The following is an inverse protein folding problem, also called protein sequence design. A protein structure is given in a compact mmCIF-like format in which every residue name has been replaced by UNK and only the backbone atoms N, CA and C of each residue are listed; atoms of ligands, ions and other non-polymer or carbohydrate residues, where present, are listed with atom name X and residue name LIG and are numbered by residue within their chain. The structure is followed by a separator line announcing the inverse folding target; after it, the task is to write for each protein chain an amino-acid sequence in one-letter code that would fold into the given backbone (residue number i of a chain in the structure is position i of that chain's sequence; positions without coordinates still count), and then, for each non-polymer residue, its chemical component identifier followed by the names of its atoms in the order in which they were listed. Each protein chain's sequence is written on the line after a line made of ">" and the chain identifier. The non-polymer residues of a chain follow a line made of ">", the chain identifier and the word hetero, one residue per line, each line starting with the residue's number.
data_IF_817744077671
#
_entry.id   IF_817744077671
#
_cell.length_a   1.000
_cell.length_b   1.000
_cell.length_c   1.000
_cell.angle_alpha   90.00
_cell.angle_beta   90.00
_cell.angle_gamma   90.00
#
_symmetry.space_group_name_H-M   'P 1'
#
loop_
_entity.id
_entity.type
_entity.pdbx_description
1 polymer ?
#
# COMPACT_ATOMS: atom_id res chain seq x y z
N UNK A 1 -3.92 17.74 2.39
CA UNK A 1 -4.75 17.02 2.61
C UNK A 1 -4.79 15.99 0.94
N UNK A 2 -4.25 15.26 1.11
CA UNK A 2 -3.55 14.40 -0.11
C UNK A 2 -4.53 13.12 -0.45
N UNK A 3 -5.06 13.36 -1.81
CA UNK A 3 -6.31 12.89 -2.48
C UNK A 3 -5.14 11.31 -3.00
N UNK A 4 -5.26 10.46 -2.07
CA UNK A 4 -4.56 9.49 -2.37
C UNK A 4 -4.50 7.96 -3.02
N UNK A 5 -6.06 8.02 -3.08
CA UNK A 5 -6.69 6.57 -3.53
C UNK A 5 -6.77 6.66 -5.20
N UNK A 6 -6.83 8.24 -5.75
CA UNK A 6 -7.29 8.37 -7.12
C UNK A 6 -8.72 8.35 -7.46
N UNK A 7 -9.51 7.80 -6.64
CA UNK A 7 -11.18 7.85 -5.93
C UNK A 7 -11.88 8.92 -6.59
N UNK A 8 -12.34 9.05 -7.84
CA UNK A 8 -13.21 10.43 -8.65
C UNK A 8 -12.33 10.82 -9.77
N UNK A 9 -11.28 10.46 -10.14
CA UNK A 9 -10.47 10.29 -11.19
C UNK A 9 -10.79 9.14 -12.33
N UNK A 10 -11.51 9.87 -13.21
CA UNK A 10 -12.05 8.99 -14.65
C UNK A 10 -11.11 9.32 -15.61
N UNK A 11 -11.09 8.10 -16.43
CA UNK A 11 -9.92 8.60 -17.88
C UNK A 11 -11.15 8.61 -18.48
N UNK A 12 -12.48 8.46 -18.46
CA UNK A 12 -13.52 9.16 -19.29
C UNK A 12 -13.87 10.48 -19.60
N UNK A 13 -14.21 10.74 -20.95
CA UNK A 13 -14.45 12.35 -21.22
C UNK A 13 -15.40 12.99 -20.83
N UNK A 14 -16.71 12.02 -20.47
CA UNK A 14 -18.21 12.52 -19.54
C UNK A 14 -18.07 12.03 -18.10
N UNK A 15 -17.84 12.37 -17.17
CA UNK A 15 -17.75 12.00 -15.79
C UNK A 15 -19.10 12.40 -15.52
N UNK A 16 -19.80 11.69 -14.70
CA UNK A 16 -21.46 12.13 -13.87
C UNK A 16 -21.11 12.99 -13.02
N UNK A 17 -22.05 13.89 -12.29
CA UNK A 17 -22.00 14.79 -11.48
C UNK A 17 -21.32 14.74 -9.99
N UNK A 18 -21.90 13.01 -9.57
CA UNK A 18 -21.51 12.53 -8.34
C UNK A 18 -19.62 11.99 -8.42
N UNK A 19 -19.05 11.91 -9.92
CA UNK A 19 -17.74 11.62 -9.55
C UNK A 19 -16.96 12.95 -9.91
N UNK A 20 -17.50 14.00 -10.76
CA UNK A 20 -17.38 15.35 -10.34
C UNK A 20 -16.78 16.04 -9.63
N UNK A 21 -17.91 16.07 -8.69
CA UNK A 21 -18.16 17.11 -7.58
C UNK A 21 -18.42 16.31 -6.30
N UNK A 22 -19.02 15.48 -5.86
CA UNK A 22 -19.58 14.49 -4.38
C UNK A 22 -18.48 13.68 -3.94
N UNK A 23 -17.70 13.11 -5.03
CA UNK A 23 -16.43 11.87 -4.76
C UNK A 23 -15.17 12.53 -4.31
N UNK A 24 -14.30 14.16 -4.42
CA UNK A 24 -13.40 14.62 -4.39
C UNK A 24 -13.95 15.31 -2.90
N UNK A 25 -15.22 16.23 -3.42
CA UNK A 25 -15.44 16.70 -1.59
C UNK A 25 -15.12 15.76 -0.61
N UNK A 26 -15.79 14.96 -0.91
CA UNK A 26 -15.98 13.26 0.30
C UNK A 26 -14.37 13.20 0.81
N UNK A 27 -13.66 12.72 -0.24
CA UNK A 27 -12.24 12.35 -0.40
C UNK A 27 -11.56 13.03 0.43
N UNK A 28 -11.87 14.76 0.11
CA UNK A 28 -11.10 15.86 0.64
C UNK A 28 -11.32 15.93 2.08
N UNK A 29 -12.88 15.96 2.28
CA UNK A 29 -13.37 16.27 4.16
C UNK A 29 -12.78 15.33 4.38
N UNK A 30 -12.68 13.67 4.37
CA UNK A 30 -12.66 12.52 4.93
C UNK A 30 -11.43 12.29 5.37
N UNK A 31 -10.32 12.46 3.64
CA UNK A 31 -8.81 12.26 3.94
C UNK A 31 -8.27 13.00 4.89
N UNK A 32 -6.94 11.57 5.38
CA UNK A 32 -6.19 12.13 6.04
C UNK A 32 -5.10 12.93 5.74
N UNK A 33 -4.89 14.01 6.17
CA UNK A 33 -3.71 14.69 6.16
C UNK A 33 -2.03 13.84 6.14
N UNK A 34 -1.41 14.64 5.35
CA UNK A 34 0.09 13.84 4.80
C UNK A 34 0.76 13.44 6.24
N UNK A 35 1.02 14.46 7.03
CA UNK A 35 1.79 14.46 8.28
C UNK A 35 1.34 13.61 8.75
N UNK A 36 -0.10 13.55 9.32
CA UNK A 36 -0.61 11.88 9.92
C UNK A 36 -0.36 10.70 9.78
N UNK A 37 -0.15 10.67 7.98
CA UNK A 37 0.21 9.32 7.49
C UNK A 37 1.81 9.22 7.86
N UNK A 38 2.30 10.56 7.87
CA UNK A 38 4.38 10.27 7.72
C UNK A 38 4.55 10.11 9.01
N UNK A 39 3.59 10.53 10.10
CA UNK A 39 3.88 10.22 11.95
C UNK A 39 3.63 8.74 12.03
N UNK A 40 3.22 7.96 11.08
CA UNK A 40 2.84 6.38 11.56
C UNK A 40 3.93 6.08 11.05
N UNK A 41 4.58 6.22 10.11
CA UNK A 41 5.91 5.93 9.79
C UNK A 41 6.64 6.26 11.27
N UNK A 42 7.34 7.43 11.21
CA UNK A 42 7.90 7.65 12.26
C UNK A 42 7.47 6.71 13.65
N UNK A 43 5.94 7.00 14.13
CA UNK A 43 5.55 5.60 14.81
C UNK A 43 6.16 4.60 14.58
N UNK A 44 6.01 3.65 13.50
CA UNK A 44 6.68 1.98 13.50
C UNK A 44 8.08 2.07 13.85
N UNK A 45 8.96 3.26 13.59
CA UNK A 45 10.29 3.19 13.34
C UNK A 45 10.83 3.66 15.10
N UNK A 46 10.49 4.38 15.36
CA UNK A 46 10.73 4.97 16.95
C UNK A 46 9.99 3.75 17.95
N UNK A 47 8.54 3.92 17.81
CA UNK A 47 7.57 3.42 18.61
C UNK A 47 7.57 2.20 18.96
N UNK A 48 7.19 1.15 18.10
CA UNK A 48 7.11 -0.31 18.01
C UNK A 48 8.54 -0.90 18.17
N UNK A 49 9.40 -0.32 17.24
CA UNK A 49 10.55 -0.95 17.05
C UNK A 49 10.76 -2.33 16.71
N UNK A 50 11.44 -3.34 16.76
CA UNK A 50 11.29 -4.72 16.54
C UNK A 50 9.81 -5.74 16.95
N UNK A 51 8.51 -5.09 16.89
CA UNK A 51 7.52 -5.39 17.00
C UNK A 51 7.07 -5.32 15.69
N UNK A 52 7.75 -4.36 15.17
CA UNK A 52 6.86 -3.51 14.00
C UNK A 52 7.08 -4.79 12.44
N UNK A 53 8.10 -5.18 12.74
CA UNK A 53 8.65 -5.73 11.57
C UNK A 53 7.60 -7.02 11.02
N UNK A 54 7.62 -6.94 9.92
CA UNK A 54 6.60 -7.85 9.05
C UNK A 54 5.39 -7.44 9.15
N UNK A 55 5.08 -6.29 9.77
CA UNK A 55 3.80 -6.22 10.58
C UNK A 55 2.83 -4.72 9.34
N UNK A 56 1.94 -4.86 9.37
CA UNK A 56 1.24 -3.85 8.71
C UNK A 56 0.63 -2.78 9.96
N UNK A 57 0.68 -1.98 10.05
CA UNK A 57 0.36 -0.73 11.07
C UNK A 57 -0.37 0.64 10.66
N UNK A 58 -1.08 0.57 10.73
CA UNK A 58 -1.90 1.36 10.98
C UNK A 58 -3.30 2.15 11.94
N UNK A 59 -3.14 3.80 12.26
CA UNK A 59 -3.51 4.25 12.96
C UNK A 59 -2.81 3.93 14.66
N UNK A 60 -1.29 4.10 14.35
CA UNK A 60 -0.17 3.82 14.95
C UNK A 60 -0.64 2.59 16.38
N UNK A 61 -0.99 1.65 15.56
CA UNK A 61 -1.48 0.04 15.92
C UNK A 61 -1.01 -0.91 14.97
N UNK A 62 -0.39 -2.11 15.74
CA UNK A 62 -0.37 -3.20 14.60
C UNK A 62 -1.96 -3.59 14.14
N UNK A 63 -1.98 -3.83 12.85
CA UNK A 63 -3.32 -4.66 12.22
C UNK A 63 -3.15 -6.45 12.22
N UNK A 64 -4.09 -7.22 12.92
CA UNK A 64 -3.66 -8.74 12.59
C UNK A 64 -3.69 -8.60 10.77
N UNK A 65 -2.81 -9.73 10.34
CA UNK A 65 -3.02 -10.42 8.71
C UNK A 65 -4.70 -10.36 8.86
N UNK A 66 -4.80 -10.66 7.22
CA UNK A 66 -5.84 -11.69 6.62
C UNK A 66 -6.11 -13.04 7.57
N UNK A 67 -6.92 -13.69 8.10
CA UNK A 67 -7.41 -15.18 8.55
C UNK A 67 -6.69 -15.81 7.69
N UNK A 68 -6.95 -15.78 6.35
CA UNK A 68 -6.08 -17.25 5.47
C UNK A 68 -4.53 -16.84 5.56
N UNK A 69 -3.58 -15.54 5.94
CA UNK A 69 -1.85 -15.65 6.33
C UNK A 69 -2.02 -16.38 7.60
N UNK A 70 -3.15 -17.19 8.52
CA UNK A 70 -2.77 -17.99 9.69
C UNK A 70 -2.97 -19.25 9.20
N UNK A 71 -3.38 -19.47 8.42
CA UNK A 71 -3.22 -21.08 8.18
C UNK A 71 -2.25 -21.59 7.31
N UNK A 72 -1.88 -22.80 7.26
CA UNK A 72 -0.91 -23.56 6.37
C UNK A 72 -0.90 -23.20 4.90
N UNK A 73 -2.01 -23.26 4.22
CA UNK A 73 -2.15 -22.30 2.89
C UNK A 73 -2.04 -21.50 2.79
N UNK A 74 -1.99 -20.34 3.98
CA UNK A 74 -1.27 -18.54 3.64
C UNK A 74 0.17 -18.39 3.51
N UNK A 75 0.92 -19.89 4.50
CA UNK A 75 1.95 -19.92 4.42
C UNK A 75 2.73 -20.17 3.10
N UNK A 76 2.57 -21.24 2.49
CA UNK A 76 3.05 -22.13 1.06
C UNK A 76 1.89 -20.98 0.14
N UNK A 77 1.30 -20.24 0.29
CA UNK A 77 1.19 -19.16 -0.66
C UNK A 77 2.53 -17.86 -0.69
N UNK A 78 2.54 -17.82 0.36
CA UNK A 78 3.52 -16.20 0.89
C UNK A 78 4.91 -17.04 0.32
N UNK A 79 5.35 -17.95 0.62
CA UNK A 79 6.42 -18.69 0.37
C UNK A 79 6.67 -18.83 -1.07
N UNK A 80 5.51 -19.39 -1.52
CA UNK A 80 5.68 -19.64 -3.20
C UNK A 80 5.73 -18.25 -3.88
N UNK A 81 5.33 -17.14 -3.33
CA UNK A 81 5.13 -15.61 -4.01
C UNK A 81 6.51 -14.94 -3.87
N UNK A 82 6.96 -15.37 -2.54
CA UNK A 82 8.57 -14.76 -2.58
C UNK A 82 9.22 -15.66 -3.46
N UNK A 83 9.13 -16.78 -3.69
CA UNK A 83 10.17 -17.30 -4.85
C UNK A 83 9.63 -17.34 -6.37
N UNK A 84 8.78 -16.53 -6.39
CA UNK A 84 8.23 -16.40 -7.82
C UNK A 84 9.32 -15.02 -7.74
N UNK A 85 8.79 -13.93 -6.69
CA UNK A 85 9.23 -12.59 -6.96
C UNK A 85 10.85 -12.44 -7.10
N UNK A 86 11.26 -13.22 -6.23
CA UNK A 86 13.01 -13.27 -6.28
C UNK A 86 13.54 -13.58 -7.57
N UNK A 87 13.03 -14.95 -8.28
CA UNK A 87 13.03 -14.86 -9.25
C UNK A 87 12.74 -13.68 -10.99
N UNK A 88 11.84 -13.35 -10.47
CA UNK A 88 11.69 -12.13 -11.43
C UNK A 88 12.75 -11.13 -11.44
N UNK A 89 12.91 -10.74 -9.83
CA UNK A 89 13.76 -9.85 -9.74
C UNK A 89 15.18 -10.28 -9.96
N UNK A 90 15.67 -11.46 -9.79
CA UNK A 90 17.16 -11.96 -10.53
C UNK A 90 16.89 -11.84 -11.95
N UNK A 91 16.22 -11.87 -12.68
CA UNK A 91 15.93 -12.00 -14.24
C UNK A 91 15.87 -10.41 -14.66
N UNK A 92 15.31 -9.81 -13.69
CA UNK A 92 15.70 -8.01 -14.21
C UNK A 92 17.20 -7.88 -13.69
N UNK A 93 17.34 -8.43 -12.79
CA UNK A 93 19.03 -8.13 -12.67
C UNK A 93 19.98 -8.39 -13.36
N UNK A 94 19.91 -9.46 -13.67
CA UNK A 94 20.86 -10.26 -15.31
C UNK A 94 20.48 -9.38 -16.53
N UNK A 95 19.47 -8.67 -16.50
CA UNK A 95 18.90 -8.20 -17.61
C UNK A 95 19.01 -7.07 -17.92
N UNK A 96 18.73 -6.63 -16.76
CA UNK A 96 19.02 -4.94 -16.79
C UNK A 96 18.29 -4.06 -15.97
N UNK A 97 18.83 -3.73 -14.80
CA UNK A 97 18.41 -2.95 -14.02
C UNK A 97 18.13 -1.53 -14.98
N UNK A 98 18.95 -1.38 -15.62
CA UNK A 98 19.36 0.09 -16.53
C UNK A 98 18.01 0.30 -17.78
N UNK A 99 16.82 -0.97 -17.80
CA UNK A 99 15.73 -0.70 -18.06
C UNK A 99 14.32 0.26 -17.51
N UNK A 100 14.84 -0.41 -15.87
CA UNK A 100 13.64 0.33 -14.62
C UNK A 100 13.66 1.59 -14.67
N UNK A 101 14.82 1.98 -14.92
CA UNK A 101 15.05 4.06 -14.44
C UNK A 101 15.65 4.77 -16.05
N UNK A 102 14.58 4.33 -16.82
CA UNK A 102 14.92 5.20 -17.67
C UNK A 102 13.65 5.71 -18.00
#
# INVERSE_FOLDING_TARGET
>A
MVTGTGLGRNRNSNPDFAEKHMVPLFVKALGRKVQSGASVYIHTLLGEGKRSHGSFISDWTIKPYARLLYTKKGEDMGERLWQETMKELRFTSEQGIKQLFV
#
